data_IF_493494597271
#
_entry.id   IF_493494597271
#
_cell.length_a   1.000
_cell.length_b   1.000
_cell.length_c   1.000
_cell.angle_alpha   90.00
_cell.angle_beta   90.00
_cell.angle_gamma   90.00
#
_symmetry.space_group_name_H-M   'P 1'
#
loop_
_entity.id
_entity.type
_entity.pdbx_description
1 polymer ?
#
# COMPACT_ATOMS: atom_id res chain seq x y z
N UNK A 1 -46.99 13.50 33.32
CA UNK A 1 -46.29 12.24 32.17
C UNK A 1 -46.99 11.23 32.63
N UNK A 2 -47.84 10.34 31.59
CA UNK A 2 -48.03 9.12 32.42
C UNK A 2 -47.36 8.36 31.85
N UNK A 3 -47.84 7.00 32.99
CA UNK A 3 -46.60 6.04 33.17
C UNK A 3 -46.49 4.97 31.38
N UNK A 4 -47.97 5.24 30.61
CA UNK A 4 -47.89 4.82 29.07
C UNK A 4 -46.97 5.62 28.45
N UNK A 5 -46.37 6.76 28.31
CA UNK A 5 -45.45 7.29 27.78
C UNK A 5 -43.86 7.09 28.25
N UNK A 6 -43.60 6.76 29.23
CA UNK A 6 -41.97 6.35 29.40
C UNK A 6 -42.24 4.70 28.73
N UNK A 7 -43.12 4.35 28.71
CA UNK A 7 -42.71 2.70 28.13
C UNK A 7 -42.82 2.72 26.94
N UNK A 8 -43.51 3.28 26.50
CA UNK A 8 -42.90 3.58 24.39
C UNK A 8 -41.78 4.59 23.97
N UNK A 9 -41.37 5.19 24.78
CA UNK A 9 -39.97 5.94 24.85
C UNK A 9 -38.75 4.98 24.93
N UNK A 10 -39.25 4.01 25.93
CA UNK A 10 -37.88 2.88 26.22
C UNK A 10 -38.08 1.91 25.24
N UNK A 11 -39.04 1.14 24.66
CA UNK A 11 -39.05 0.57 23.77
C UNK A 11 -38.54 0.86 22.64
N UNK A 12 -38.57 1.99 22.36
CA UNK A 12 -38.05 2.76 20.88
C UNK A 12 -36.74 2.50 21.31
N UNK A 13 -36.42 2.95 22.34
CA UNK A 13 -35.29 3.19 22.42
C UNK A 13 -34.12 1.49 21.97
N UNK A 14 -34.96 0.36 22.86
CA UNK A 14 -34.27 -0.69 22.81
C UNK A 14 -34.47 -1.53 21.45
N UNK A 15 -35.22 -1.22 20.58
CA UNK A 15 -35.45 -1.66 19.09
C UNK A 15 -34.55 -0.58 18.43
N UNK A 16 -34.08 0.06 18.77
CA UNK A 16 -32.89 1.12 18.11
C UNK A 16 -31.28 0.41 18.58
N UNK A 17 -31.29 0.43 19.39
CA UNK A 17 -30.07 -0.38 20.08
C UNK A 17 -29.97 -1.85 19.49
N UNK A 18 -31.07 -2.30 19.53
CA UNK A 18 -30.82 -4.03 18.81
C UNK A 18 -30.23 -3.66 17.05
N UNK A 19 -31.11 -2.84 16.14
CA UNK A 19 -30.85 -2.25 15.05
C UNK A 19 -29.60 -2.37 14.79
N UNK A 20 -29.02 -1.61 15.64
CA UNK A 20 -27.70 -0.97 15.33
C UNK A 20 -26.66 -1.97 15.78
N UNK A 21 -26.57 -2.82 16.82
CA UNK A 21 -26.20 -4.24 16.80
C UNK A 21 -26.13 -5.25 15.54
N UNK A 22 -27.29 -5.10 15.36
CA UNK A 22 -27.22 -6.17 13.89
C UNK A 22 -26.79 -5.69 13.12
N UNK A 23 -26.68 -4.51 12.29
CA UNK A 23 -26.05 -3.68 11.55
C UNK A 23 -24.70 -3.83 11.37
N UNK A 24 -24.16 -3.57 12.72
CA UNK A 24 -22.75 -3.96 12.70
C UNK A 24 -21.96 -5.27 13.18
N UNK A 25 -22.74 -6.23 13.31
CA UNK A 25 -23.23 -7.98 12.97
C UNK A 25 -22.86 -7.93 11.73
N UNK A 26 -23.84 -7.61 10.84
CA UNK A 26 -23.85 -7.80 9.38
C UNK A 26 -22.21 -7.39 8.71
N UNK A 27 -22.72 -5.90 8.98
CA UNK A 27 -21.17 -5.09 7.91
C UNK A 27 -19.52 -6.13 8.62
N UNK A 28 -19.67 -6.46 10.16
CA UNK A 28 -18.61 -7.18 10.07
C UNK A 28 -18.38 -8.46 9.31
N UNK A 29 -19.45 -9.38 9.49
CA UNK A 29 -19.80 -10.80 8.72
C UNK A 29 -19.43 -10.24 7.31
N UNK A 30 -19.92 -8.96 6.71
CA UNK A 30 -19.36 -8.50 5.12
C UNK A 30 -17.79 -8.46 4.44
N UNK A 31 -17.15 -7.68 6.12
CA UNK A 31 -16.12 -7.74 5.84
C UNK A 31 -15.01 -8.81 5.77
N UNK A 32 -15.44 -9.69 6.83
CA UNK A 32 -14.61 -11.01 6.92
C UNK A 32 -14.68 -11.93 5.45
N UNK A 33 -16.02 -11.77 4.48
CA UNK A 33 -16.29 -12.33 3.62
C UNK A 33 -15.55 -11.71 2.55
N UNK A 34 -15.40 -10.27 2.82
CA UNK A 34 -14.30 -9.54 1.53
C UNK A 34 -12.94 -9.98 1.83
N UNK A 35 -12.14 -9.89 2.94
CA UNK A 35 -11.40 -10.42 3.87
C UNK A 35 -10.60 -11.52 2.99
N UNK A 36 -11.61 -12.46 3.02
CA UNK A 36 -11.09 -14.17 2.44
C UNK A 36 -11.38 -14.35 0.87
N UNK A 37 -12.07 -13.61 0.17
CA UNK A 37 -12.37 -13.15 -0.86
C UNK A 37 -10.71 -12.82 -1.79
N UNK A 38 -9.89 -11.66 -1.04
CA UNK A 38 -9.00 -10.99 -1.40
C UNK A 38 -7.64 -12.10 -0.96
N UNK A 39 -7.54 -12.67 0.20
CA UNK A 39 -6.68 -14.26 0.59
C UNK A 39 -6.84 -14.83 -0.58
N UNK A 40 -7.98 -15.28 -0.86
CA UNK A 40 -7.98 -16.60 -2.09
C UNK A 40 -7.47 -15.95 -3.22
N UNK A 41 -7.97 -14.90 -3.31
CA UNK A 41 -7.12 -14.20 -5.02
C UNK A 41 -5.88 -13.81 -4.61
N UNK A 42 -5.38 -13.48 -3.94
CA UNK A 42 -3.50 -13.28 -3.49
C UNK A 42 -3.21 -14.80 -3.50
N UNK A 43 -3.64 -16.15 -2.83
CA UNK A 43 -3.61 -17.69 -3.17
C UNK A 43 -3.15 -17.44 -4.30
N UNK A 44 -4.46 -17.80 -5.73
CA UNK A 44 -4.43 -17.74 -6.68
C UNK A 44 -3.12 -17.18 -7.62
N UNK A 45 -2.69 -15.83 -7.18
CA UNK A 45 -2.05 -15.00 -7.53
C UNK A 45 -0.31 -15.59 -7.74
N UNK A 46 -0.47 -16.21 -6.27
CA UNK A 46 1.36 -17.13 -6.06
C UNK A 46 1.29 -17.91 -6.28
N UNK A 47 0.36 -18.96 -6.60
CA UNK A 47 0.22 -20.37 -7.69
C UNK A 47 0.60 -19.99 -8.83
N UNK A 48 1.06 -19.40 -9.32
CA UNK A 48 1.75 -18.78 -10.95
C UNK A 48 2.47 -18.20 -10.47
N UNK A 49 3.94 -19.37 -10.07
CA UNK A 49 4.95 -19.12 -10.05
C UNK A 49 5.59 -18.79 -11.36
N UNK A 50 6.97 -17.96 -11.39
CA UNK A 50 7.55 -17.72 -12.36
C UNK A 50 6.71 -17.04 -13.32
N UNK A 51 6.12 -16.67 -13.63
CA UNK A 51 5.51 -16.00 -14.70
C UNK A 51 5.41 -14.10 -14.30
N UNK A 52 5.51 -14.01 -12.72
CA UNK A 52 5.36 -12.44 -12.07
C UNK A 52 6.05 -12.70 -11.44
N UNK A 53 7.21 -11.57 -10.93
CA UNK A 53 7.97 -11.15 -9.82
C UNK A 53 7.39 -10.79 -8.78
N UNK A 54 6.03 -11.37 -8.18
CA UNK A 54 5.53 -11.02 -7.21
C UNK A 54 6.43 -11.14 -6.06
N UNK A 55 6.01 -9.98 -4.31
CA UNK A 55 6.90 -9.98 -3.87
C UNK A 55 6.48 -11.35 -2.74
N UNK A 56 7.38 -11.70 -1.97
CA UNK A 56 7.00 -12.58 -0.73
C UNK A 56 5.27 -12.22 -0.27
N UNK A 57 4.76 -12.89 0.27
CA UNK A 57 3.38 -12.66 1.38
C UNK A 57 3.71 -11.82 2.37
N UNK A 58 4.65 -12.21 2.84
CA UNK A 58 5.19 -11.13 4.19
C UNK A 58 5.56 -9.92 3.76
N UNK A 59 6.03 -9.91 2.59
CA UNK A 59 6.71 -8.63 1.65
C UNK A 59 5.26 -7.83 1.66
N UNK A 60 4.24 -8.52 1.21
CA UNK A 60 2.93 -7.56 1.40
C UNK A 60 2.21 -7.47 2.68
N UNK A 61 1.99 -7.99 3.40
CA UNK A 61 1.83 -7.85 4.38
C UNK A 61 2.68 -6.97 5.78
N UNK A 62 3.79 -6.56 5.13
CA UNK A 62 4.60 -5.88 5.64
C UNK A 62 4.07 -3.93 5.57
N UNK A 63 4.46 -4.19 3.95
CA UNK A 63 3.66 -3.14 3.61
C UNK A 63 2.38 -2.54 3.72
N UNK A 64 1.49 -3.57 4.20
CA UNK A 64 0.04 -3.34 4.40
C UNK A 64 0.25 -2.58 5.90
N UNK A 65 0.67 -3.17 6.69
CA UNK A 65 1.01 -3.02 8.09
C UNK A 65 2.06 -1.56 8.57
N UNK A 66 2.73 -1.44 7.74
CA UNK A 66 3.34 0.32 7.38
C UNK A 66 2.76 1.05 7.03
N UNK A 67 1.95 0.78 6.32
CA UNK A 67 0.83 1.94 5.52
C UNK A 67 -0.33 2.61 6.78
N UNK A 68 -0.84 1.47 7.74
CA UNK A 68 -1.69 1.65 8.50
C UNK A 68 -0.78 2.28 9.26
N UNK A 69 0.70 1.83 10.06
CA UNK A 69 1.10 2.24 11.41
C UNK A 69 1.26 3.81 11.02
N UNK A 70 1.66 4.27 9.81
CA UNK A 70 2.26 5.47 9.32
C UNK A 70 1.20 6.37 9.00
N UNK A 71 -0.50 5.68 9.11
CA UNK A 71 -1.66 5.88 8.57
C UNK A 71 -1.44 6.90 7.29
N UNK A 72 -0.70 6.24 6.29
CA UNK A 72 -0.09 7.15 4.64
C UNK A 72 -1.30 6.65 4.09
N UNK A 73 -1.77 7.95 3.20
CA UNK A 73 -2.85 8.15 2.44
C UNK A 73 -2.60 8.94 1.37
N UNK A 74 -1.75 9.28 0.73
CA UNK A 74 -0.86 9.47 -0.32
C UNK A 74 0.43 8.52 -0.76
N UNK A 75 -0.06 7.11 -1.66
CA UNK A 75 0.73 6.00 -1.54
C UNK A 75 1.55 6.19 -3.22
N UNK A 76 2.58 6.19 -3.58
CA UNK A 76 3.30 5.68 -4.40
C UNK A 76 3.89 4.87 -4.93
N UNK A 77 3.38 3.47 -5.77
CA UNK A 77 4.15 2.49 -6.31
C UNK A 77 4.63 2.64 -7.95
N UNK A 78 6.22 2.08 -7.53
CA UNK A 78 7.00 1.88 -8.91
C UNK A 78 6.83 1.05 -8.96
N UNK A 79 5.99 -0.09 -10.14
CA UNK A 79 6.12 -1.29 -10.38
C UNK A 79 5.24 -1.82 -10.10
N UNK A 80 3.76 -2.14 -11.36
CA UNK A 80 2.55 -2.70 -10.42
C UNK A 80 2.81 -4.31 -10.83
N UNK A 81 3.42 -4.68 -11.55
CA UNK A 81 3.37 -5.84 -12.20
C UNK A 81 1.84 -6.45 -12.13
N UNK A 82 1.19 -7.33 -12.18
CA UNK A 82 0.45 -7.93 -11.87
C UNK A 82 -0.54 -7.55 -10.45
N UNK A 83 -0.19 -6.47 -9.84
CA UNK A 83 -1.17 -5.47 -9.10
C UNK A 83 -0.96 -6.06 -7.63
N UNK A 84 0.05 -7.21 -7.23
CA UNK A 84 0.09 -8.23 -6.14
C UNK A 84 0.29 -6.99 -5.01
N UNK A 85 1.12 -6.22 -5.05
CA UNK A 85 2.11 -5.67 -3.90
C UNK A 85 0.25 -4.60 -4.13
N UNK A 86 -0.12 -3.73 -4.82
CA UNK A 86 -1.34 -3.28 -4.87
C UNK A 86 -2.35 -3.35 -3.98
N UNK A 87 -2.87 -4.61 -4.19
CA UNK A 87 -3.60 -5.11 -3.51
C UNK A 87 -3.68 -5.19 -2.01
N UNK A 88 -2.03 -5.34 -1.61
CA UNK A 88 -1.88 -5.17 0.34
C UNK A 88 -2.14 -3.88 0.33
N UNK A 89 -1.26 -2.63 -0.38
CA UNK A 89 -1.26 -1.46 -0.20
C UNK A 89 -2.85 -0.63 -0.03
N UNK A 90 -3.54 -1.42 -1.33
CA UNK A 90 -4.85 -0.97 -0.86
C UNK A 90 -5.76 -1.51 -0.17
N UNK A 91 -5.03 -2.12 0.65
CA UNK A 91 -6.38 -3.18 1.58
C UNK A 91 -5.68 -2.30 2.95
N UNK A 92 -4.54 -1.75 3.28
CA UNK A 92 -4.40 -0.61 4.35
C UNK A 92 -4.82 0.46 4.13
N UNK A 93 -5.37 1.25 2.69
CA UNK A 93 -5.81 2.33 2.06
C UNK A 93 -6.94 2.23 2.71
N UNK A 94 -7.94 1.02 2.89
CA UNK A 94 -9.38 1.03 2.89
C UNK A 94 -9.30 1.35 4.69
N UNK A 95 -8.60 1.35 5.24
CA UNK A 95 -8.41 2.30 6.58
C UNK A 95 -8.23 3.36 6.44
N UNK A 96 -7.05 3.40 6.19
CA UNK A 96 -6.61 4.88 6.74
C UNK A 96 -6.95 6.14 5.33
N UNK A 97 -8.18 5.92 4.85
CA UNK A 97 -8.90 6.26 3.49
C UNK A 97 -7.82 7.10 2.36
N UNK A 98 -7.40 6.38 2.35
CA UNK A 98 -6.35 6.76 1.26
C UNK A 98 -5.97 6.41 -0.07
N UNK A 99 -5.43 6.75 -0.56
CA UNK A 99 -5.37 5.80 -2.61
C UNK A 99 -3.82 5.75 -2.94
N UNK A 100 -3.57 4.84 -4.08
CA UNK A 100 -2.70 4.41 -4.42
C UNK A 100 -2.53 5.08 -5.35
N UNK A 101 -1.38 5.38 -6.24
CA UNK A 101 -0.78 5.83 -7.50
C UNK A 101 0.06 5.06 -7.63
N UNK A 102 -0.02 3.83 -8.42
CA UNK A 102 0.79 3.12 -9.29
C UNK A 102 1.55 2.87 -10.77
N UNK A 103 2.33 2.78 -11.12
CA UNK A 103 2.89 2.73 -12.06
C UNK A 103 3.50 1.66 -12.99
N UNK A 104 3.39 1.28 -13.99
CA UNK A 104 3.90 -0.21 -14.50
C UNK A 104 4.04 0.32 -16.35
N UNK A 105 5.20 -0.41 -17.17
CA UNK A 105 5.52 0.39 -18.47
C UNK A 105 4.62 -1.37 -19.13
N UNK A 106 4.74 -1.82 -18.33
CA UNK A 106 3.90 -3.00 -19.46
C UNK A 106 2.47 -2.67 -19.59
N UNK A 107 1.34 -2.86 -20.71
CA UNK A 107 -0.12 -2.57 -20.79
C UNK A 107 -0.52 -3.38 -20.45
N UNK A 108 -0.14 -5.09 -20.66
CA UNK A 108 -0.91 -6.50 -20.55
C UNK A 108 -0.43 -6.46 -18.90
N UNK A 109 0.29 -6.53 -18.31
CA UNK A 109 0.29 -6.30 -16.76
C UNK A 109 -0.35 -5.19 -15.87
N UNK A 110 -0.86 -3.98 -16.72
CA UNK A 110 -1.76 -2.82 -15.99
C UNK A 110 -2.86 -3.34 -16.29
N UNK A 111 -3.34 -4.29 -17.45
CA UNK A 111 -4.86 -4.48 -17.63
C UNK A 111 -4.66 -5.91 -16.70
N UNK A 112 -4.17 -6.86 -16.52
CA UNK A 112 -4.22 -7.77 -15.23
C UNK A 112 -3.95 -7.30 -13.59
N UNK A 113 -2.98 -6.22 -13.69
CA UNK A 113 -3.59 -5.60 -12.70
C UNK A 113 -4.95 -4.37 -12.14
N UNK A 114 -5.52 -4.35 -13.12
CA UNK A 114 -7.00 -3.61 -12.93
C UNK A 114 -7.70 -4.19 -12.74
N UNK A 115 -7.53 -5.29 -13.50
CA UNK A 115 -8.95 -6.74 -13.28
C UNK A 115 -8.48 -7.84 -12.17
N UNK A 116 -7.64 -7.70 -11.56
CA UNK A 116 -6.85 -8.25 -10.20
C UNK A 116 -8.21 -7.10 -9.18
N UNK A 117 -7.23 -5.99 -9.18
CA UNK A 117 -7.77 -5.19 -7.90
C UNK A 117 -9.48 -4.82 -8.23
N UNK A 118 -9.80 -4.97 -9.40
CA UNK A 118 -11.20 -5.87 -9.68
C UNK A 118 -11.97 -6.32 -8.65
N UNK A 119 -11.64 -7.53 -8.89
CA UNK A 119 -11.86 -8.79 -8.50
C UNK A 119 -11.37 -8.47 -7.06
N UNK A 120 -10.71 -7.70 -5.85
CA UNK A 120 -10.58 -7.33 -4.26
C UNK A 120 -11.16 -6.48 -4.38
N UNK A 121 -12.41 -6.11 -4.97
CA UNK A 121 -13.16 -4.68 -4.69
C UNK A 121 -12.41 -3.54 -4.31
N UNK A 122 -11.05 -3.68 -4.94
CA UNK A 122 -10.36 -2.56 -4.21
C UNK A 122 -9.91 -1.23 -5.77
N UNK A 123 -10.47 -1.24 -6.46
CA UNK A 123 -10.24 -0.69 -7.89
C UNK A 123 -10.02 1.08 -7.75
N UNK A 124 -11.49 1.31 -6.74
CA UNK A 124 -11.88 2.47 -6.05
C UNK A 124 -10.59 2.99 -5.43
N UNK A 125 -9.57 2.71 -5.04
CA UNK A 125 -8.25 3.29 -4.61
C UNK A 125 -7.29 3.22 -5.16
N UNK A 126 -7.56 2.92 -6.28
CA UNK A 126 -5.94 2.83 -7.16
C UNK A 126 -6.12 3.55 -8.81
N UNK A 127 -4.84 4.47 -8.90
CA UNK A 127 -4.99 4.98 -9.97
C UNK A 127 -3.46 4.37 -10.68
N UNK A 128 -3.80 3.45 -12.31
CA UNK A 128 -2.74 3.35 -12.95
C UNK A 128 -2.40 4.11 -13.74
N UNK A 129 -1.02 4.20 -14.01
CA UNK A 129 -0.27 5.17 -14.61
C UNK A 129 0.29 4.04 -15.38
N UNK A 130 0.13 3.96 -16.81
CA UNK A 130 0.88 3.30 -17.64
C UNK A 130 2.08 4.27 -18.42
N UNK A 131 3.31 3.57 -18.65
CA UNK A 131 4.27 4.23 -18.87
C UNK A 131 5.82 4.16 -18.24
N UNK A 132 6.46 4.44 -18.84
CA UNK A 132 8.45 4.46 -18.11
C UNK A 132 8.38 5.53 -16.81
N UNK A 133 8.45 5.01 -15.83
CA UNK A 133 8.39 5.30 -14.70
C UNK A 133 9.46 6.48 -14.37
N UNK A 134 10.60 6.63 -15.18
CA UNK A 134 12.06 7.85 -15.21
C UNK A 134 11.13 9.07 -16.13
N UNK A 135 9.92 8.28 -16.91
CA UNK A 135 9.28 10.04 -18.02
C UNK A 135 7.86 10.32 -16.51
N UNK A 136 7.44 9.03 -16.13
CA UNK A 136 6.25 9.39 -15.32
C UNK A 136 6.01 9.94 -14.13
N UNK A 137 7.21 9.27 -13.62
CA UNK A 137 7.18 10.41 -11.76
C UNK A 137 7.48 11.44 -11.82
N UNK A 138 8.61 12.04 -12.53
CA UNK A 138 8.72 13.47 -12.67
C UNK A 138 7.56 14.15 -12.93
N UNK A 139 6.84 13.88 -13.68
CA UNK A 139 5.45 14.94 -13.92
C UNK A 139 4.71 14.63 -12.99
N UNK A 140 4.43 13.63 -11.87
CA UNK A 140 3.66 13.64 -10.68
C UNK A 140 3.90 15.16 -9.64
N UNK A 141 2.35 15.31 -9.51
CA UNK A 141 2.09 16.65 -8.70
C UNK A 141 2.85 16.58 -7.42
N UNK A 142 2.72 14.74 -6.66
CA UNK A 142 2.58 14.62 -5.17
C UNK A 142 2.02 15.74 -4.21
N UNK A 143 1.91 15.82 -2.89
CA UNK A 143 3.32 15.37 -2.51
C UNK A 143 2.62 13.72 -1.65
N UNK A 144 3.61 12.66 -1.43
CA UNK A 144 3.48 11.35 -1.51
C UNK A 144 3.86 11.49 -0.59
N UNK A 145 3.45 10.26 0.74
CA UNK A 145 3.79 9.77 2.44
C UNK A 145 4.14 8.45 2.27
N UNK A 146 4.31 7.78 1.56
CA UNK A 146 4.25 6.62 1.20
C UNK A 146 4.62 6.18 -0.25
N UNK A 147 6.24 5.33 -0.21
CA UNK A 147 6.51 5.36 -1.49
C UNK A 147 7.56 4.24 -1.85
N UNK A 148 7.18 3.25 -2.74
CA UNK A 148 7.29 1.83 -3.39
C UNK A 148 8.11 1.58 -4.11
N UNK A 149 9.33 1.29 -4.16
CA UNK A 149 9.83 1.26 -5.16
C UNK A 149 10.76 -0.67 -5.39
N UNK A 150 9.61 -1.19 -6.33
CA UNK A 150 10.25 -2.02 -7.13
C UNK A 150 10.30 -2.53 -8.91
N UNK A 151 10.65 -1.35 -9.13
CA UNK A 151 10.92 -1.30 -10.51
C UNK A 151 12.33 -2.07 -10.86
N UNK A 152 12.88 -1.02 -11.89
CA UNK A 152 14.18 -1.13 -12.14
C UNK A 152 15.55 -1.24 -11.18
N UNK A 153 15.95 -2.11 -10.97
CA UNK A 153 17.30 -2.42 -9.62
C UNK A 153 18.25 -1.65 -10.13
N UNK A 154 18.97 -0.82 -9.25
CA UNK A 154 19.96 -0.20 -9.44
C UNK A 154 19.86 1.66 -9.94
N UNK A 155 18.36 1.78 -10.66
CA UNK A 155 18.02 3.12 -10.73
C UNK A 155 16.86 3.88 -9.45
N UNK A 156 16.96 3.26 -8.25
CA UNK A 156 16.43 3.67 -7.34
C UNK A 156 16.76 5.28 -6.61
N UNK A 157 17.90 5.54 -7.25
CA UNK A 157 18.33 7.05 -6.86
C UNK A 157 17.94 8.18 -7.73
N UNK A 158 17.54 7.77 -9.08
CA UNK A 158 16.60 8.55 -9.40
C UNK A 158 15.67 9.18 -9.63
N UNK A 159 14.69 7.82 -8.83
CA UNK A 159 13.16 8.05 -8.82
C UNK A 159 13.36 8.64 -7.21
N UNK A 160 14.24 8.63 -6.10
CA UNK A 160 15.09 9.62 -5.29
C UNK A 160 14.78 11.04 -5.73
N UNK A 161 15.87 11.47 -6.16
CA UNK A 161 15.60 12.52 -6.93
C UNK A 161 14.84 13.26 -7.61
N UNK A 162 13.73 12.86 -8.40
CA UNK A 162 12.53 12.92 -9.06
C UNK A 162 11.81 13.21 -8.08
N UNK A 163 11.37 13.00 -6.64
CA UNK A 163 10.49 12.62 -5.47
C UNK A 163 11.20 13.42 -4.60
N UNK A 164 12.18 13.56 -4.02
CA UNK A 164 12.81 14.74 -2.82
C UNK A 164 13.05 15.81 -3.63
N UNK A 165 13.07 17.15 -2.64
CA UNK A 165 12.04 16.78 -1.79
C UNK A 165 10.68 17.58 -1.82
N UNK A 166 10.23 17.78 -3.22
CA UNK A 166 9.60 18.44 -2.97
C UNK A 166 7.90 17.42 -3.64
N UNK A 167 8.71 16.51 -3.91
CA UNK A 167 6.81 15.40 -4.02
C UNK A 167 6.70 14.55 -2.73
N UNK A 168 7.39 14.48 -1.55
CA UNK A 168 7.39 13.99 -0.50
C UNK A 168 6.56 14.76 0.57
N UNK A 169 6.25 14.32 1.05
CA UNK A 169 5.56 14.94 2.61
C UNK A 169 6.84 14.39 3.75
N UNK A 170 6.99 15.80 4.57
CA UNK A 170 7.79 15.52 5.81
C UNK A 170 7.08 14.60 6.72
N UNK A 171 7.89 13.54 7.29
CA UNK A 171 7.40 11.76 7.69
C UNK A 171 7.26 10.74 6.76
N UNK A 172 7.45 10.91 5.43
CA UNK A 172 7.13 9.96 4.55
C UNK A 172 8.43 9.05 5.02
N UNK A 173 7.45 7.75 4.17
CA UNK A 173 8.29 6.22 4.35
C UNK A 173 8.69 6.05 3.07
N UNK A 174 9.95 5.73 2.45
CA UNK A 174 10.62 5.51 1.33
C UNK A 174 10.97 3.76 1.53
N UNK A 175 10.13 2.83 0.60
CA UNK A 175 10.42 1.46 0.84
C UNK A 175 11.62 1.27 -0.58
N UNK A 176 12.32 0.33 -0.86
CA UNK A 176 12.99 -0.30 -1.61
C UNK A 176 13.42 -1.46 -1.38
N UNK A 177 12.90 -2.17 -2.67
CA UNK A 177 11.91 -3.75 -2.38
C UNK A 177 13.43 -4.61 -2.80
N UNK A 178 13.99 -5.86 -2.54
CA UNK A 178 15.18 -6.39 -2.80
C UNK A 178 16.43 -5.68 -2.03
N UNK A 179 16.35 -5.22 -1.36
CA UNK A 179 17.64 -4.05 -0.70
C UNK A 179 18.38 -5.22 -0.26
N UNK A 180 18.59 -5.83 0.52
CA UNK A 180 19.49 -6.85 1.01
C UNK A 180 20.03 -7.97 -0.20
N UNK A 181 18.86 -8.71 -0.83
CA UNK A 181 19.21 -9.36 -1.91
C UNK A 181 20.57 -8.72 -3.29
N UNK A 182 19.86 -7.57 -3.94
CA UNK A 182 20.28 -6.63 -4.60
C UNK A 182 21.28 -5.87 -4.09
N UNK A 183 21.69 -5.40 -2.80
CA UNK A 183 22.41 -4.73 -2.30
C UNK A 183 23.61 -3.91 -3.41
N UNK A 184 24.36 -5.22 -3.82
CA UNK A 184 25.41 -4.65 -5.15
C UNK A 184 24.72 -3.41 -6.43
N UNK A 185 23.96 -4.02 -6.85
CA UNK A 185 22.96 -3.47 -8.07
C UNK A 185 22.79 -1.96 -7.34
N UNK A 186 22.41 -1.58 -5.70
CA UNK A 186 21.40 -0.52 -5.46
C UNK A 186 22.51 0.36 -4.49
N UNK A 187 23.80 -0.14 -4.38
CA UNK A 187 24.64 0.45 -3.85
C UNK A 187 25.01 2.08 -4.17
N UNK A 188 24.57 2.48 -5.19
CA UNK A 188 24.21 4.19 -5.01
C UNK A 188 23.14 4.71 -4.19
N UNK A 189 22.02 3.69 -4.32
CA UNK A 189 20.98 4.59 -3.70
C UNK A 189 21.07 4.27 -2.30
N UNK A 190 22.17 3.13 -1.81
CA UNK A 190 22.29 2.35 -0.54
C UNK A 190 22.84 3.70 0.42
N UNK A 191 24.09 4.11 -0.92
CA UNK A 191 25.07 5.01 -0.30
C UNK A 191 24.46 6.35 0.20
N UNK A 192 23.95 6.50 -0.76
CA UNK A 192 23.57 7.96 -0.29
C UNK A 192 22.19 8.34 0.26
N UNK A 193 21.21 7.19 0.65
CA UNK A 193 20.50 6.89 1.64
C UNK A 193 20.95 7.48 3.43
N UNK A 194 21.49 6.44 3.19
CA UNK A 194 22.44 6.03 4.22
C UNK A 194 23.66 7.47 4.82
N UNK A 195 23.74 8.34 3.97
CA UNK A 195 24.86 9.12 4.16
C UNK A 195 23.67 10.35 4.07
N UNK A 196 22.43 10.53 3.96
CA UNK A 196 21.41 11.44 3.87
C UNK A 196 21.16 12.39 5.16
N UNK A 197 21.55 13.88 5.38
CA UNK A 197 21.49 13.91 7.35
C UNK A 197 19.79 14.01 7.60
N UNK A 198 18.60 14.37 6.44
CA UNK A 198 17.55 14.31 6.80
C UNK A 198 16.49 12.59 6.62
N UNK A 199 17.07 11.83 6.37
CA UNK A 199 16.79 10.09 6.37
C UNK A 199 17.40 9.42 7.51
N UNK A 200 16.56 8.72 8.44
CA UNK A 200 16.86 7.61 8.98
C UNK A 200 16.75 6.14 7.82
N UNK A 201 17.03 5.54 7.79
CA UNK A 201 17.83 4.10 6.89
C UNK A 201 17.56 2.83 7.73
N UNK A 202 16.85 2.13 7.64
CA UNK A 202 17.07 0.50 8.28
C UNK A 202 16.90 -0.28 7.07
N UNK A 203 17.76 -1.26 7.18
CA UNK A 203 17.70 -2.35 6.28
C UNK A 203 16.52 -3.50 7.10
N UNK A 204 15.54 -4.30 6.23
CA UNK A 204 14.46 -5.45 7.12
C UNK A 204 14.64 -5.87 6.04
N UNK A 205 14.82 -7.42 6.50
CA UNK A 205 14.60 -8.56 5.93
C UNK A 205 13.22 -9.34 7.04
N UNK A 206 12.36 -9.40 5.51
CA UNK A 206 11.33 -10.35 6.15
C UNK A 206 10.98 -11.32 5.50
N UNK A 207 12.39 -11.95 5.05
CA UNK A 207 12.42 -13.13 4.80
C UNK A 207 13.63 -13.76 4.82
N UNK A 208 13.88 -14.95 4.63
CA UNK A 208 15.51 -15.35 4.92
C UNK A 208 16.36 -15.05 3.81
N UNK A 209 16.00 -14.61 2.28
CA UNK A 209 16.78 -14.28 1.36
C UNK A 209 16.34 -13.04 0.95
N UNK A 210 15.92 -12.21 1.43
CA UNK A 210 15.78 -10.46 0.89
C UNK A 210 14.94 -9.68 1.74
N UNK A 211 14.35 -8.51 1.52
CA UNK A 211 14.08 -7.75 2.58
C UNK A 211 13.89 -6.14 1.65
N UNK A 212 13.90 -4.92 2.65
CA UNK A 212 13.78 -3.78 2.24
C UNK A 212 14.89 -2.86 2.48
N UNK A 213 15.28 -1.85 2.02
CA UNK A 213 15.71 -0.09 2.77
C UNK A 213 14.55 0.24 2.71
N UNK A 214 14.15 0.55 4.50
CA UNK A 214 13.14 1.91 4.88
C UNK A 214 13.59 2.87 5.19
N UNK A 215 13.54 3.57 4.86
CA UNK A 215 13.73 5.00 4.87
C UNK A 215 12.40 6.19 5.69
N UNK A 216 12.80 6.62 6.33
CA UNK A 216 12.18 7.57 7.16
C UNK A 216 12.52 9.14 6.99
N UNK A 217 11.80 9.70 5.96
CA UNK A 217 12.35 11.15 6.04
C UNK A 217 12.07 12.20 7.24
N UNK A 218 12.64 12.26 8.23
CA UNK A 218 12.61 13.18 9.30
C UNK A 218 11.84 14.50 9.46
N UNK A 219 10.81 14.48 10.39
CA UNK A 219 10.15 15.48 10.31
C UNK A 219 11.09 17.40 10.75
N UNK A 220 10.93 18.06 10.55
CA UNK A 220 11.46 19.12 11.03
C UNK A 220 10.88 19.59 12.14
N UNK A 221 11.50 19.69 13.32
CA UNK A 221 10.78 20.21 14.77
C UNK A 221 10.65 21.69 14.50
#
# INVERSE_FOLDING_TARGET
MKRRDLLATAAGGLGWLVNQALAKVQEAASLREKEKAIDQLLREMEAVRGRFSNVPRTDGQFLNMLVKISRSRRVLEVGTSNGYSAIWLCMALEETDGHLTTIEIDPERVKLAKGNLKRAGLDHRVTFLEGDAHKVVPTLEGPFDFVFLDADKGREHDYFGYLYPKKLLPGALILVHNATRMSRAMQRYLNMINAHPEFDTLMVSTTLDDGFAVSYWRRKK
#
